data_IF_036374559067
#
_entry.id   IF_036374559067
#
_cell.length_a   1.000
_cell.length_b   1.000
_cell.length_c   1.000
_cell.angle_alpha   90.00
_cell.angle_beta   90.00
_cell.angle_gamma   90.00
#
_symmetry.space_group_name_H-M   'P 1'
#
loop_
_entity.id
_entity.type
_entity.pdbx_description
1 polymer ?
#
# COMPACT_ATOMS: atom_id res chain seq x y z
N UNK A 1 14.66 -13.51 -3.38
CA UNK A 1 14.82 -14.43 -2.06
C UNK A 1 13.50 -15.74 -2.66
N UNK A 2 13.89 -16.78 -3.21
CA UNK A 2 12.67 -16.84 -4.06
C UNK A 2 13.06 -16.91 -5.37
N UNK A 3 11.71 -16.51 -5.93
CA UNK A 3 10.93 -15.73 -7.68
C UNK A 3 10.98 -14.00 -6.97
N UNK A 4 10.96 -13.24 -5.94
CA UNK A 4 11.42 -12.09 -5.17
C UNK A 4 12.54 -11.35 -6.17
N UNK A 5 12.77 -10.37 -6.61
CA UNK A 5 13.72 -9.78 -7.46
C UNK A 5 13.79 -8.09 -6.28
N UNK A 6 14.71 -7.69 -5.27
CA UNK A 6 14.57 -6.93 -4.75
C UNK A 6 15.91 -6.07 -5.90
N UNK A 7 15.43 -4.67 -5.61
CA UNK A 7 15.47 -3.50 -6.44
C UNK A 7 16.14 -2.67 -5.07
N UNK A 8 17.67 -1.63 -4.77
CA UNK A 8 18.02 -0.71 -3.93
C UNK A 8 17.76 0.20 -5.15
N UNK A 9 17.15 1.33 -4.62
CA UNK A 9 17.29 2.78 -5.83
C UNK A 9 15.99 3.61 -5.53
N UNK A 10 15.84 4.58 -6.29
CA UNK A 10 14.81 5.62 -6.47
C UNK A 10 13.32 4.52 -7.52
N UNK A 11 12.63 4.52 -6.75
CA UNK A 11 11.88 4.10 -7.72
C UNK A 11 11.32 4.83 -9.16
N UNK A 12 11.40 5.94 -9.02
CA UNK A 12 10.98 7.07 -10.06
C UNK A 12 12.59 6.64 -11.32
N UNK A 13 13.25 5.87 -10.96
CA UNK A 13 14.71 5.80 -11.93
C UNK A 13 14.49 4.46 -12.24
N UNK A 14 14.15 3.30 -11.45
CA UNK A 14 14.18 2.14 -11.47
C UNK A 14 13.19 1.82 -12.70
N UNK A 15 11.58 2.29 -11.79
CA UNK A 15 10.63 1.87 -13.00
C UNK A 15 10.56 2.07 -14.46
N UNK A 16 10.64 2.79 -15.15
CA UNK A 16 11.42 3.20 -16.37
C UNK A 16 12.18 2.09 -16.93
N UNK A 17 13.36 1.23 -16.43
CA UNK A 17 13.69 0.23 -16.62
C UNK A 17 12.93 -1.23 -16.85
N UNK A 18 11.92 -1.31 -15.78
CA UNK A 18 11.49 -2.31 -15.79
C UNK A 18 10.50 -2.69 -17.05
N UNK A 19 10.04 -3.81 -17.37
CA UNK A 19 9.15 -4.13 -18.59
C UNK A 19 7.70 -4.38 -18.11
N UNK A 20 6.47 -4.63 -18.81
CA UNK A 20 5.69 -4.64 -18.30
C UNK A 20 5.33 -5.90 -17.43
N UNK A 21 4.15 -5.80 -15.82
CA UNK A 21 3.89 -6.04 -15.44
C UNK A 21 2.47 -6.65 -15.04
N UNK A 22 2.00 -7.97 -14.41
CA UNK A 22 0.62 -8.35 -14.16
C UNK A 22 -0.17 -7.43 -13.27
N UNK A 23 0.47 -7.37 -12.56
CA UNK A 23 -0.46 -6.26 -10.86
C UNK A 23 0.48 -5.76 -10.42
N UNK A 24 0.39 -4.23 -9.75
CA UNK A 24 0.44 -3.68 -9.05
C UNK A 24 -0.02 -4.00 -7.65
N UNK A 25 0.65 -4.06 -6.76
CA UNK A 25 0.15 -4.12 -5.27
C UNK A 25 1.35 -3.36 -3.56
N UNK A 26 0.77 -1.90 -3.25
CA UNK A 26 1.90 -1.25 -3.07
C UNK A 26 0.85 -0.59 -1.94
N UNK A 27 1.85 0.22 -0.97
CA UNK A 27 1.72 0.83 0.37
C UNK A 27 2.61 1.80 0.30
N UNK A 28 2.19 3.67 -0.26
CA UNK A 28 2.75 4.34 -0.60
C UNK A 28 3.10 5.27 0.43
N UNK A 29 4.07 6.45 0.88
CA UNK A 29 3.49 7.07 2.22
C UNK A 29 3.07 7.70 1.92
N UNK A 30 2.04 8.05 3.20
CA UNK A 30 0.84 9.20 3.19
C UNK A 30 1.00 10.22 3.42
N UNK A 31 2.02 10.81 3.32
CA UNK A 31 2.59 11.87 3.81
C UNK A 31 1.96 12.67 4.96
N UNK A 32 1.79 11.82 6.50
CA UNK A 32 1.65 12.87 7.14
C UNK A 32 2.25 13.25 8.44
N UNK A 33 2.10 14.20 8.37
CA UNK A 33 3.62 14.44 9.54
C UNK A 33 3.05 13.62 10.65
N UNK A 34 4.02 13.34 11.53
CA UNK A 34 4.25 12.84 12.37
C UNK A 34 4.31 13.51 13.67
N UNK A 35 4.76 14.84 13.50
CA UNK A 35 5.12 16.19 14.60
C UNK A 35 3.76 16.19 15.44
N UNK A 36 2.69 15.71 16.10
CA UNK A 36 2.08 15.63 16.69
C UNK A 36 1.77 13.94 17.29
N UNK A 37 2.26 13.07 17.04
CA UNK A 37 2.01 11.81 17.37
C UNK A 37 3.60 11.69 18.99
N UNK A 38 3.34 12.81 19.95
CA UNK A 38 3.83 12.78 20.91
C UNK A 38 3.61 11.21 21.74
N UNK A 39 4.17 10.31 21.59
CA UNK A 39 4.08 8.73 21.75
C UNK A 39 5.86 9.87 22.80
N UNK A 40 5.60 10.06 24.10
CA UNK A 40 6.86 10.19 24.90
C UNK A 40 6.28 9.10 26.21
N UNK A 41 6.06 8.05 25.19
CA UNK A 41 7.11 6.83 26.40
C UNK A 41 8.30 7.20 26.84
N UNK A 42 9.06 6.13 28.03
CA UNK A 42 9.95 6.61 28.62
C UNK A 42 11.13 6.01 27.31
N UNK A 43 11.03 5.50 26.44
CA UNK A 43 11.90 4.88 25.72
C UNK A 43 12.15 5.85 24.50
N UNK A 44 13.06 7.38 24.85
CA UNK A 44 13.02 8.27 23.67
C UNK A 44 12.51 8.36 22.39
N UNK A 45 12.79 9.17 21.52
CA UNK A 45 12.51 9.30 20.24
C UNK A 45 13.00 8.67 19.08
N UNK A 46 12.01 7.74 18.79
CA UNK A 46 12.88 7.26 17.64
C UNK A 46 13.00 7.95 16.56
N UNK A 47 13.80 8.69 16.18
CA UNK A 47 13.72 9.69 15.19
C UNK A 47 13.20 8.67 14.04
N UNK A 48 11.92 8.90 13.56
CA UNK A 48 11.16 8.46 12.30
C UNK A 48 11.53 9.62 10.98
N UNK A 49 13.04 9.74 11.23
CA UNK A 49 13.19 10.31 9.92
C UNK A 49 13.67 9.34 8.34
N UNK A 50 12.51 8.29 8.78
CA UNK A 50 12.72 6.98 7.48
C UNK A 50 12.51 7.78 6.40
N UNK A 51 11.84 9.41 6.15
CA UNK A 51 12.08 9.66 5.12
C UNK A 51 12.38 11.63 5.21
N UNK A 52 13.12 11.73 4.63
CA UNK A 52 13.43 12.78 5.06
C UNK A 52 12.70 13.99 3.67
N UNK A 53 11.15 14.39 4.51
CA UNK A 53 10.54 15.23 3.52
C UNK A 53 8.81 14.69 3.97
N UNK A 54 9.01 13.73 5.14
CA UNK A 54 7.31 13.42 5.76
C UNK A 54 7.05 15.13 5.83
N UNK A 55 7.37 15.96 6.28
CA UNK A 55 7.16 17.25 6.83
C UNK A 55 6.45 18.25 5.19
N UNK A 56 6.96 17.69 3.98
CA UNK A 56 6.79 18.00 2.73
C UNK A 56 5.96 17.77 2.66
N UNK A 57 4.34 17.80 2.32
CA UNK A 57 3.12 17.15 2.25
C UNK A 57 3.25 17.01 0.57
N UNK A 58 3.40 18.62 -0.26
CA UNK A 58 3.43 18.38 -1.43
C UNK A 58 4.45 17.81 -1.97
N UNK A 59 5.79 18.04 -1.92
CA UNK A 59 6.96 17.13 -2.41
C UNK A 59 6.76 15.75 -2.09
N UNK A 60 6.13 14.90 -1.29
CA UNK A 60 5.58 13.80 -1.24
C UNK A 60 4.90 13.13 -1.66
N UNK A 61 3.94 14.16 -2.13
CA UNK A 61 2.97 13.62 -3.36
C UNK A 61 2.98 13.53 -4.54
N UNK A 62 4.11 14.38 -4.69
CA UNK A 62 4.56 14.76 -6.48
C UNK A 62 5.61 13.26 -6.35
N UNK A 63 6.48 12.69 -5.47
CA UNK A 63 7.58 11.63 -5.75
C UNK A 63 6.32 10.55 -5.78
N UNK A 64 5.40 10.53 -4.83
CA UNK A 64 4.39 9.58 -5.15
C UNK A 64 3.64 9.28 -6.36
N UNK A 65 3.04 10.51 -6.88
CA UNK A 65 2.30 10.71 -8.24
C UNK A 65 2.91 10.32 -9.40
N UNK A 66 4.20 10.77 -9.44
CA UNK A 66 5.36 10.44 -10.22
C UNK A 66 5.33 8.72 -10.34
N UNK A 67 5.69 8.09 -9.02
CA UNK A 67 5.65 6.66 -9.03
C UNK A 67 4.64 6.24 -9.78
N UNK A 68 3.35 6.44 -9.33
CA UNK A 68 2.06 5.80 -9.27
C UNK A 68 2.03 5.87 -10.78
N UNK A 69 1.93 6.97 -11.51
CA UNK A 69 2.18 6.94 -13.13
C UNK A 69 3.27 6.01 -13.95
N UNK A 70 4.66 5.82 -13.17
CA UNK A 70 5.22 5.29 -13.88
C UNK A 70 5.37 3.70 -13.61
N UNK A 71 4.46 3.21 -12.95
CA UNK A 71 3.92 2.06 -12.15
C UNK A 71 2.68 1.52 -12.84
N UNK A 72 1.62 2.57 -13.06
CA UNK A 72 0.81 2.42 -14.26
C UNK A 72 1.09 2.44 -16.13
N UNK A 73 2.30 2.78 -16.17
CA UNK A 73 3.16 2.53 -17.48
C UNK A 73 3.49 1.47 -17.74
N UNK A 74 4.00 0.72 -16.61
CA UNK A 74 4.29 -0.68 -16.94
C UNK A 74 3.05 -1.37 -17.28
N UNK A 75 1.86 -0.84 -17.70
CA UNK A 75 0.87 -1.62 -18.20
C UNK A 75 -0.33 -3.03 -17.24
N UNK A 76 -0.04 -2.94 -15.99
CA UNK A 76 -0.75 -4.08 -15.16
C UNK A 76 -2.23 -3.94 -15.53
N UNK A 77 -2.64 -5.09 -15.74
CA UNK A 77 -4.56 -5.53 -15.84
C UNK A 77 -5.05 -5.32 -14.45
N UNK A 78 -4.37 -5.09 -13.05
CA UNK A 78 -4.75 -5.32 -11.78
C UNK A 78 -3.62 -4.08 -11.44
N UNK A 79 -4.47 -3.30 -10.21
CA UNK A 79 -4.01 -2.14 -9.72
C UNK A 79 -4.35 -1.86 -8.42
N UNK A 80 -3.44 -2.49 -7.20
CA UNK A 80 -4.51 -2.10 -5.84
C UNK A 80 -3.01 -1.19 -5.11
N UNK A 81 -3.44 -0.29 -4.57
CA UNK A 81 -2.70 1.21 -4.04
C UNK A 81 -3.78 1.59 -2.37
N UNK A 82 -3.00 1.12 -1.28
CA UNK A 82 -3.12 1.45 0.11
C UNK A 82 -2.86 3.36 -0.02
N UNK A 83 -4.04 3.82 0.59
CA UNK A 83 -3.03 5.50 0.39
C UNK A 83 -3.84 6.05 1.94
N UNK A 84 -3.78 6.92 2.14
CA UNK A 84 -4.51 8.70 2.62
C UNK A 84 -5.58 8.93 1.97
N UNK A 85 -6.90 9.20 2.81
CA UNK A 85 -8.08 9.92 2.23
C UNK A 85 -7.74 10.76 1.28
N UNK A 86 -6.22 11.46 2.03
CA UNK A 86 -6.31 12.61 1.02
C UNK A 86 -5.41 12.71 -0.80
N UNK A 87 -5.29 11.26 -0.48
CA UNK A 87 -4.17 10.80 -1.76
C UNK A 87 -5.27 9.90 -3.17
N UNK A 88 -6.66 9.71 -2.11
CA UNK A 88 -7.38 8.55 -3.28
C UNK A 88 -8.23 9.23 -5.06
N UNK A 89 -7.66 10.70 -4.32
CA UNK A 89 -8.51 11.49 -5.97
C UNK A 89 -7.59 11.69 -6.37
N UNK A 90 -6.23 11.88 -6.14
CA UNK A 90 -5.11 11.69 -7.66
C UNK A 90 -4.94 10.35 -8.07
N UNK A 91 -5.00 9.02 -7.14
CA UNK A 91 -4.90 8.00 -7.41
C UNK A 91 -5.78 7.23 -8.52
N UNK A 92 -6.95 7.25 -8.09
CA UNK A 92 -7.90 8.04 -8.68
C UNK A 92 -7.93 8.40 -10.35
N UNK A 93 -7.95 9.65 -10.10
CA UNK A 93 -7.45 10.40 -11.93
C UNK A 93 -6.44 9.62 -12.17
N UNK A 94 -5.61 9.26 -11.86
CA UNK A 94 -4.12 8.69 -12.96
C UNK A 94 -5.01 7.73 -13.32
N UNK A 95 -5.88 6.72 -12.58
CA UNK A 95 -5.91 5.11 -13.06
C UNK A 95 -6.88 5.54 -14.14
N UNK A 96 -7.91 6.46 -14.28
CA UNK A 96 -8.95 6.72 -14.82
C UNK A 96 -8.19 7.55 -16.20
N UNK A 97 -7.61 8.00 -16.35
CA UNK A 97 -7.52 9.26 -17.12
C UNK A 97 -6.02 7.61 -18.54
N UNK A 98 -5.80 6.96 -17.88
CA UNK A 98 -5.54 5.60 -18.62
C UNK A 98 -6.78 4.36 -18.65
N UNK A 99 -7.47 4.55 -18.93
CA UNK A 99 -9.39 3.70 -19.11
C UNK A 99 -8.91 2.31 -17.92
N UNK A 100 -8.88 2.71 -16.78
CA UNK A 100 -9.03 1.93 -15.87
C UNK A 100 -10.24 2.03 -14.87
N UNK A 101 -11.05 1.49 -14.55
CA UNK A 101 -12.08 1.40 -13.46
C UNK A 101 -11.63 1.15 -12.32
N UNK A 102 -12.05 1.64 -11.49
CA UNK A 102 -11.21 1.90 -10.44
C UNK A 102 -12.91 1.58 -9.07
N UNK A 103 -11.97 1.21 -7.91
CA UNK A 103 -13.37 0.99 -6.98
C UNK A 103 -12.43 1.26 -5.23
N UNK A 104 -13.05 2.10 -4.83
CA UNK A 104 -12.39 2.28 -3.12
C UNK A 104 -12.60 0.63 -2.63
N UNK A 105 -11.19 0.52 -2.01
CA UNK A 105 -11.02 -0.77 -0.84
C UNK A 105 -11.05 -0.10 0.41
N UNK A 106 -11.16 -0.87 1.75
CA UNK A 106 -11.66 -0.47 2.65
C UNK A 106 -10.79 -1.66 3.94
N UNK A 107 -9.77 -1.24 4.83
CA UNK A 107 -9.70 -1.87 6.16
C UNK A 107 -9.90 -1.58 6.91
N UNK A 108 -11.03 -2.18 7.75
CA UNK A 108 -11.43 -2.18 8.92
C UNK A 108 -10.66 -2.59 9.86
N UNK A 109 -10.29 -1.80 10.75
CA UNK A 109 -9.40 -2.32 11.48
C UNK A 109 -10.25 -3.05 13.47
N UNK A 110 -10.41 -4.23 13.76
CA UNK A 110 -10.98 -4.67 14.41
C UNK A 110 -10.69 -4.13 15.61
N UNK A 111 -9.60 -3.82 16.02
CA UNK A 111 -9.31 -3.00 17.41
C UNK A 111 -8.15 -1.40 16.69
N UNK A 112 -9.07 -0.56 16.64
CA UNK A 112 -8.32 0.63 16.36
C UNK A 112 -7.53 1.37 17.40
N UNK A 113 -6.48 2.29 17.69
CA UNK A 113 -6.30 2.43 18.45
C UNK A 113 -6.91 3.99 18.79
N UNK A 114 -7.09 4.11 20.28
CA UNK A 114 -7.48 5.28 21.21
C UNK A 114 -7.04 6.58 19.74
N UNK A 115 -8.03 7.52 19.56
CA UNK A 115 -8.10 8.70 19.10
C UNK A 115 -7.18 9.78 19.86
N UNK A 116 -6.08 9.98 19.51
CA UNK A 116 -5.21 11.10 19.87
C UNK A 116 -6.18 12.38 20.50
N UNK A 117 -5.92 12.81 21.71
CA UNK A 117 -6.37 14.06 22.42
C UNK A 117 -6.69 14.99 21.30
N UNK A 118 -7.89 15.16 21.40
CA UNK A 118 -8.61 16.17 20.28
C UNK A 118 -8.98 16.07 19.25
N UNK A 119 -8.56 14.60 18.32
CA UNK A 119 -8.55 14.27 17.05
C UNK A 119 -10.07 13.77 17.17
N UNK A 120 -11.36 13.58 18.32
CA UNK A 120 -12.32 13.64 17.52
C UNK A 120 -12.56 11.72 18.13
N UNK A 121 -12.42 11.79 15.92
CA UNK A 121 -12.88 10.61 15.62
C UNK A 121 -11.80 9.66 16.11
N UNK A 122 -12.16 8.21 16.32
CA UNK A 122 -11.21 7.30 16.30
C UNK A 122 -10.99 6.88 14.76
N UNK A 123 -9.53 6.96 14.59
CA UNK A 123 -8.94 5.95 12.68
C UNK A 123 -9.32 4.84 12.71
N UNK A 124 -10.45 3.91 12.31
CA UNK A 124 -11.23 2.74 12.64
C UNK A 124 -10.61 2.32 11.12
N UNK A 125 -10.64 2.74 10.28
CA UNK A 125 -10.30 2.37 8.55
C UNK A 125 -9.55 3.20 7.71
N UNK A 126 -8.41 2.35 7.05
CA UNK A 126 -7.61 3.08 5.89
C UNK A 126 -8.08 2.72 4.60
N UNK A 127 -7.97 3.35 3.72
CA UNK A 127 -8.42 3.31 2.48
C UNK A 127 -7.74 3.00 0.81
N UNK A 128 -8.31 1.98 0.64
CA UNK A 128 -7.16 1.80 -1.08
C UNK A 128 -7.69 2.11 -1.87
N UNK A 129 -7.31 2.01 -3.09
CA UNK A 129 -8.24 1.93 -4.48
C UNK A 129 -7.59 0.48 -5.03
N UNK A 130 -8.47 -0.17 -5.76
CA UNK A 130 -8.25 -0.72 -6.97
C UNK A 130 -8.94 -0.24 -8.31
N UNK A 131 -7.92 -0.40 -9.16
CA UNK A 131 -7.81 0.01 -10.37
C UNK A 131 -7.72 -1.43 -11.56
N UNK A 132 -8.50 -1.47 -12.24
CA UNK A 132 -8.23 -2.71 -13.49
C UNK A 132 -9.08 -2.29 -14.58
N UNK A 133 -8.51 -3.07 -15.42
CA UNK A 133 -8.65 -3.56 -17.21
C UNK A 133 -9.32 -4.44 -17.48
N UNK A 134 -9.82 -4.49 -18.51
CA UNK A 134 -10.59 -5.84 -19.02
C UNK A 134 -9.63 -6.63 -19.60
N UNK A 135 -10.03 -8.37 -19.07
CA UNK A 135 -9.28 -9.09 -19.54
C UNK A 135 -8.41 -9.68 -17.91
N UNK A 136 -8.21 -8.81 -16.99
CA UNK A 136 -7.70 -9.11 -15.48
C UNK A 136 -8.12 -10.75 -14.89
N UNK A 137 -7.77 -10.83 -14.31
CA UNK A 137 -7.91 -12.05 -13.14
C UNK A 137 -8.73 -11.27 -11.86
N UNK A 138 -10.04 -11.93 -11.46
CA UNK A 138 -10.76 -12.20 -10.70
C UNK A 138 -10.90 -13.79 -9.78
N UNK A 139 -10.30 -13.62 -8.91
CA UNK A 139 -10.58 -14.45 -7.94
C UNK A 139 -11.86 -14.34 -6.53
N UNK A 140 -12.07 -13.41 -6.19
CA UNK A 140 -13.27 -12.75 -5.51
C UNK A 140 -14.34 -13.49 -5.49
N UNK A 141 -14.90 -13.95 -6.18
CA UNK A 141 -15.83 -14.79 -6.67
C UNK A 141 -17.10 -13.47 -7.15
N UNK A 142 -18.30 -13.94 -7.04
CA UNK A 142 -19.40 -13.08 -7.26
C UNK A 142 -19.83 -12.49 -5.76
N UNK A 143 -20.18 -10.79 -5.69
CA UNK A 143 -20.30 -10.13 -4.47
C UNK A 143 -19.39 -10.09 -3.43
N UNK A 144 -18.26 -10.01 -3.61
CA UNK A 144 -16.93 -10.23 -3.05
C UNK A 144 -16.85 -8.62 -2.34
N UNK A 145 -16.99 -8.44 -1.48
CA UNK A 145 -16.91 -7.24 -0.09
C UNK A 145 -15.46 -6.27 -0.67
N UNK A 146 -15.62 -5.16 -0.38
CA UNK A 146 -14.33 -4.09 -0.86
C UNK A 146 -13.52 -3.74 0.51
N UNK A 147 -14.51 -4.22 1.68
CA UNK A 147 -14.23 -4.22 2.80
C UNK A 147 -13.52 -5.54 3.64
N UNK A 148 -12.48 -5.24 4.27
CA UNK A 148 -11.52 -6.35 4.55
C UNK A 148 -11.77 -6.14 6.03
N UNK A 149 -11.65 -6.90 7.05
CA UNK A 149 -11.50 -6.77 8.68
C UNK A 149 -10.09 -7.39 8.73
N UNK A 150 -9.26 -6.43 9.57
CA UNK A 150 -7.95 -7.01 10.19
C UNK A 150 -7.45 -6.26 11.20
N UNK A 151 -6.64 -6.87 12.34
CA UNK A 151 -6.49 -5.88 13.63
C UNK A 151 -4.85 -5.36 12.63
N UNK A 152 -4.60 -4.29 13.27
CA UNK A 152 -3.04 -3.76 12.94
C UNK A 152 -2.21 -4.82 13.54
N UNK A 153 -0.72 -4.87 13.42
CA UNK A 153 0.11 -5.07 14.11
C UNK A 153 0.44 -4.42 15.26
N UNK A 154 0.41 -5.23 16.35
CA UNK A 154 1.29 -4.33 17.87
C UNK A 154 2.39 -4.23 18.02
N UNK A 155 3.48 -3.93 18.68
CA UNK A 155 4.64 -4.22 19.31
C UNK A 155 4.88 -5.70 19.87
N UNK A 156 5.79 -6.43 19.44
CA UNK A 156 5.72 -7.61 19.88
C UNK A 156 4.86 -8.67 19.55
N UNK A 157 4.23 -8.95 18.62
CA UNK A 157 3.35 -9.87 18.19
C UNK A 157 4.18 -10.49 17.12
N UNK A 158 4.12 -11.69 16.67
CA UNK A 158 4.47 -12.57 15.92
C UNK A 158 4.35 -12.10 14.20
N UNK A 159 5.62 -12.15 13.36
CA UNK A 159 5.08 -11.38 12.35
C UNK A 159 5.55 -9.82 11.93
N UNK A 160 5.23 -9.53 13.17
CA UNK A 160 5.49 -7.58 13.19
C UNK A 160 7.31 -7.73 13.00
N UNK A 161 7.90 -6.91 12.19
CA UNK A 161 8.98 -6.32 12.05
C UNK A 161 9.22 -4.87 12.33
N UNK A 162 10.29 -4.46 11.97
CA UNK A 162 10.81 -2.89 12.82
C UNK A 162 10.70 -2.26 11.70
N UNK A 163 9.33 -2.13 11.38
CA UNK A 163 8.28 -0.77 10.45
C UNK A 163 7.49 -0.42 11.12
N UNK A 164 7.15 1.03 11.17
CA UNK A 164 5.92 1.71 12.04
C UNK A 164 4.55 1.21 11.62
N UNK A 165 4.34 1.46 10.51
CA UNK A 165 3.13 1.30 9.87
C UNK A 165 2.88 0.14 8.75
N UNK A 166 3.62 -1.44 9.05
CA UNK A 166 3.58 -2.18 8.58
C UNK A 166 2.15 -2.93 8.14
N UNK A 167 2.00 -3.36 7.00
CA UNK A 167 0.32 -3.37 6.57
C UNK A 167 0.36 -5.23 7.06
N UNK A 168 -0.97 -5.64 7.53
CA UNK A 168 -1.44 -6.87 8.36
C UNK A 168 -0.99 -7.71 6.78
N UNK A 169 -0.72 -8.85 7.34
CA UNK A 169 -0.26 -9.93 5.71
C UNK A 169 -1.67 -10.71 5.20
N UNK A 170 -2.93 -10.83 6.57
CA UNK A 170 -3.88 -11.14 5.77
C UNK A 170 -4.50 -10.00 4.38
N UNK A 171 -4.13 -8.64 4.93
CA UNK A 171 -4.78 -7.74 4.25
C UNK A 171 -4.11 -8.14 2.88
N UNK A 172 -2.84 -7.94 2.43
CA UNK A 172 -2.33 -8.23 1.48
C UNK A 172 -2.58 -9.64 0.56
N UNK A 173 -2.34 -10.61 1.35
CA UNK A 173 -2.84 -11.96 0.79
C UNK A 173 -4.26 -11.84 0.19
N UNK A 174 -5.68 -11.33 0.97
CA UNK A 174 -6.80 -10.89 0.62
C UNK A 174 -6.28 -10.08 -0.99
N UNK A 175 -5.87 -8.96 -0.93
CA UNK A 175 -5.69 -8.14 -2.23
C UNK A 175 -5.14 -9.47 -3.64
N UNK A 176 -3.99 -10.02 -3.37
CA UNK A 176 -3.25 -10.93 -4.05
C UNK A 176 -4.21 -11.97 -4.54
N UNK A 177 -5.05 -12.55 -3.36
CA UNK A 177 -5.69 -13.80 -3.71
C UNK A 177 -7.31 -13.67 -4.66
N UNK A 178 -7.16 -12.00 -4.55
CA UNK A 178 -8.69 -11.63 -5.13
C UNK A 178 -8.09 -10.52 -6.93
N UNK A 179 -7.03 -10.13 -6.77
CA UNK A 179 -7.10 -10.07 -8.18
C UNK A 179 -5.89 -10.16 -8.72
N UNK A 180 -5.16 -10.67 -8.69
CA UNK A 180 -4.27 -11.57 -8.79
C UNK A 180 -3.89 -13.09 -9.43
N UNK A 181 -3.60 -13.47 -10.04
CA UNK A 181 -3.29 -14.93 -11.02
C UNK A 181 -2.29 -15.65 -10.45
N UNK A 182 -2.37 -16.45 -10.14
CA UNK A 182 -1.11 -17.30 -9.66
C UNK A 182 0.09 -17.28 -10.74
N UNK A 183 1.36 -17.26 -10.49
CA UNK A 183 2.17 -17.48 -11.32
C UNK A 183 2.61 -15.84 -12.15
N UNK A 184 1.92 -14.79 -11.14
CA UNK A 184 1.66 -13.66 -12.08
C UNK A 184 3.22 -12.57 -11.78
N UNK A 185 3.63 -11.50 -12.29
CA UNK A 185 4.48 -10.92 -11.86
C UNK A 185 3.86 -10.00 -11.25
N UNK A 186 4.57 -9.40 -9.94
CA UNK A 186 3.38 -8.46 -8.93
C UNK A 186 4.84 -7.39 -8.40
N UNK A 187 4.54 -5.87 -9.07
CA UNK A 187 5.70 -5.16 -8.82
C UNK A 187 5.02 -4.15 -7.17
N UNK A 188 5.73 -3.74 -6.49
CA UNK A 188 5.58 -3.09 -5.51
C UNK A 188 6.42 -2.01 -5.26
N UNK A 189 6.80 -0.90 -5.97
CA UNK A 189 7.33 0.58 -5.76
C UNK A 189 7.53 1.12 -4.42
N UNK A 190 6.41 0.45 -3.58
CA UNK A 190 7.11 1.24 -2.19
C UNK A 190 7.39 -0.15 -0.85
N UNK A 191 8.17 -0.87 -0.98
CA UNK A 191 8.00 -1.89 -0.74
C UNK A 191 8.38 -1.91 1.00
N UNK A 192 8.83 -1.56 1.56
CA UNK A 192 8.53 -0.84 2.77
C UNK A 192 9.11 -2.34 3.40
N UNK A 193 7.86 -2.56 4.60
CA UNK A 193 8.05 -3.71 5.48
C UNK A 193 8.67 -4.94 4.61
N UNK A 194 8.17 -4.97 3.36
CA UNK A 194 8.47 -6.31 2.56
C UNK A 194 7.13 -7.05 2.54
N UNK A 195 6.14 -7.21 3.09
CA UNK A 195 4.69 -7.45 3.16
C UNK A 195 4.27 -8.09 1.88
N UNK A 196 4.16 -7.53 0.90
CA UNK A 196 3.63 -7.49 -0.03
C UNK A 196 4.47 -8.83 -1.18
N UNK A 197 6.31 -8.63 -0.80
CA UNK A 197 6.66 -9.72 -1.48
C UNK A 197 6.54 -11.25 -0.75
N UNK A 198 6.42 -10.88 0.94
CA UNK A 198 6.19 -11.87 1.49
C UNK A 198 4.92 -12.74 1.10
N UNK A 199 3.64 -11.76 0.77
CA UNK A 199 2.56 -12.54 0.78
C UNK A 199 2.79 -13.07 -0.88
N UNK A 200 3.31 -12.65 -1.53
CA UNK A 200 3.51 -13.11 -2.83
C UNK A 200 4.31 -14.57 -2.99
N UNK A 201 5.16 -14.53 -2.50
CA UNK A 201 6.02 -15.61 -2.49
C UNK A 201 5.39 -17.16 -1.66
N UNK A 202 4.15 -16.50 -0.94
CA UNK A 202 3.39 -17.51 -0.24
C UNK A 202 2.28 -18.29 -0.64
N UNK A 203 2.12 -17.41 -1.86
CA UNK A 203 1.26 -17.57 -3.11
C UNK A 203 1.17 -18.20 -4.45
N UNK A 204 2.11 -18.09 -4.75
CA UNK A 204 2.70 -18.13 -6.35
C UNK A 204 2.77 -17.32 -7.01
N UNK A 205 3.13 -16.21 -6.36
CA UNK A 205 3.05 -15.16 -7.04
C UNK A 205 4.31 -14.55 -7.54
#
# INVERSE_FOLDING_TARGET
IGDATLILGDCREVLPTLGRVDAVVTDPPYAVSVAGSANNGPHGRRNLDFFAGDADWAGMNAIVATAMDLAIDREPLSFVAWCSHRQIGFINAALEARSYSTRMLVWKKKCPAPAAPGAGFVSAVEVGVYGYRSGRYWGGGQNASNVFEADSYRHGQPGKVDHPTQKPLSLIEWNILTTVQEGSAVLDPFMGSGTTGVACARLGR
#
